data_IF_144183985272
#
_entry.id   IF_144183985272
#
_cell.length_a   1.000
_cell.length_b   1.000
_cell.length_c   1.000
_cell.angle_alpha   90.00
_cell.angle_beta   90.00
_cell.angle_gamma   90.00
#
_symmetry.space_group_name_H-M   'P 1'
#
loop_
_entity.id
_entity.type
_entity.pdbx_description
1 polymer ?
#
# COMPACT_ATOMS: atom_id res chain seq x y z
N UNK A 1 5.86 7.74 -38.91
CA UNK A 1 4.88 6.63 -38.28
C UNK A 1 5.13 5.67 -37.50
N UNK A 2 5.96 5.84 -36.28
CA UNK A 2 6.43 5.27 -35.38
C UNK A 2 5.51 4.24 -34.39
N UNK A 3 5.15 3.17 -34.52
CA UNK A 3 4.32 2.62 -33.77
C UNK A 3 4.70 1.51 -32.62
N UNK A 4 6.23 1.62 -32.43
CA UNK A 4 6.56 0.60 -31.93
C UNK A 4 7.04 1.09 -30.18
N UNK A 5 6.94 2.30 -30.14
CA UNK A 5 7.36 2.69 -28.66
C UNK A 5 6.42 2.59 -27.47
N UNK A 6 4.96 2.14 -27.60
CA UNK A 6 3.49 1.77 -26.84
C UNK A 6 3.74 0.11 -26.31
N UNK A 7 4.11 -0.54 -26.98
CA UNK A 7 3.70 -1.89 -26.77
C UNK A 7 4.97 -2.43 -25.65
N UNK A 8 5.96 -2.35 -25.66
CA UNK A 8 7.38 -2.58 -24.36
C UNK A 8 6.36 -2.12 -23.05
N UNK A 9 5.93 -0.48 -22.87
CA UNK A 9 5.94 -0.43 -21.72
C UNK A 9 4.67 -1.40 -20.94
N UNK A 10 3.27 -1.38 -21.84
CA UNK A 10 2.31 -2.17 -20.66
C UNK A 10 2.64 -3.80 -21.08
N UNK A 11 3.68 -4.53 -22.21
CA UNK A 11 3.92 -6.02 -22.03
C UNK A 11 4.71 -5.73 -20.32
N UNK A 12 5.81 -4.81 -20.17
CA UNK A 12 6.50 -5.06 -18.96
C UNK A 12 5.73 -4.69 -17.79
N UNK A 13 4.98 -3.67 -17.78
CA UNK A 13 3.95 -3.51 -16.61
C UNK A 13 2.98 -5.26 -16.28
N UNK A 14 2.30 -5.37 -17.38
CA UNK A 14 2.08 -6.74 -17.29
C UNK A 14 2.39 -7.88 -16.86
N UNK A 15 3.59 -8.22 -17.33
CA UNK A 15 5.22 -9.05 -16.56
C UNK A 15 5.24 -8.79 -14.77
N UNK A 16 5.49 -7.23 -14.68
CA UNK A 16 5.86 -6.98 -13.14
C UNK A 16 4.34 -7.16 -12.57
N UNK A 17 3.06 -7.13 -12.95
CA UNK A 17 1.51 -7.42 -12.38
C UNK A 17 1.63 -9.13 -12.00
N UNK A 18 2.41 -10.14 -12.92
CA UNK A 18 1.77 -11.00 -12.65
C UNK A 18 2.99 -11.97 -11.67
N UNK A 19 4.15 -10.74 -11.76
CA UNK A 19 4.87 -11.32 -10.49
C UNK A 19 4.80 -10.88 -9.38
N UNK A 20 3.76 -10.03 -9.40
CA UNK A 20 3.68 -9.44 -7.99
C UNK A 20 2.31 -9.78 -7.14
N UNK A 21 1.10 -10.48 -8.63
CA UNK A 21 -0.21 -11.21 -8.06
C UNK A 21 0.05 -12.54 -7.43
N UNK A 22 1.66 -13.76 -7.96
CA UNK A 22 1.99 -14.59 -7.87
C UNK A 22 2.51 -14.57 -6.66
N UNK A 23 3.53 -13.53 -6.12
CA UNK A 23 4.04 -13.35 -4.49
C UNK A 23 2.95 -13.43 -4.00
N UNK A 24 1.29 -12.44 -4.13
CA UNK A 24 0.57 -12.12 -3.10
C UNK A 24 -0.50 -13.76 -2.74
N UNK A 25 -0.31 -14.45 -3.95
CA UNK A 25 -1.02 -15.49 -4.21
C UNK A 25 -0.43 -16.48 -2.99
N UNK A 26 0.98 -16.61 -3.36
CA UNK A 26 2.22 -17.02 -2.43
C UNK A 26 1.59 -16.98 -1.27
N UNK A 27 1.63 -15.62 -0.66
CA UNK A 27 1.69 -15.07 0.53
C UNK A 27 0.32 -15.44 1.64
N UNK A 28 -0.51 -15.81 0.53
CA UNK A 28 -2.11 -15.67 1.81
C UNK A 28 -1.91 -17.65 1.85
N UNK A 29 -1.00 -18.40 1.25
CA UNK A 29 -1.01 -19.75 1.56
C UNK A 29 0.19 -20.26 2.50
N UNK A 30 0.80 -19.58 2.45
CA UNK A 30 2.48 -19.65 3.39
C UNK A 30 2.99 -18.51 3.38
N UNK A 31 3.65 -18.48 4.73
CA UNK A 31 4.48 -17.45 5.26
C UNK A 31 5.61 -17.04 4.30
N UNK A 32 6.33 -15.43 4.78
CA UNK A 32 6.91 -15.06 3.61
C UNK A 32 8.45 -15.38 3.81
N UNK A 33 9.10 -15.70 4.79
CA UNK A 33 10.47 -16.89 4.32
C UNK A 33 10.33 -17.73 3.72
N UNK A 34 9.31 -18.47 3.72
CA UNK A 34 9.09 -20.14 2.95
C UNK A 34 8.99 -19.94 1.56
N UNK A 35 8.75 -18.25 0.85
CA UNK A 35 8.17 -18.09 -0.40
C UNK A 35 9.58 -17.84 -1.15
N UNK A 36 10.34 -18.11 -1.65
CA UNK A 36 11.14 -18.40 -2.61
C UNK A 36 11.07 -17.92 -4.32
N UNK A 37 11.94 -16.48 -4.38
CA UNK A 37 12.17 -16.13 -5.82
C UNK A 37 12.29 -17.45 -6.64
N UNK A 38 12.54 -18.06 -6.46
CA UNK A 38 12.85 -19.35 -7.26
C UNK A 38 11.58 -20.34 -7.78
N UNK A 39 10.69 -20.10 -6.51
CA UNK A 39 9.33 -20.86 -6.67
C UNK A 39 8.51 -19.96 -7.34
N UNK A 40 8.82 -18.98 -7.22
CA UNK A 40 7.45 -17.91 -8.33
C UNK A 40 8.28 -18.01 -9.45
N UNK A 41 9.39 -17.59 -9.57
CA UNK A 41 9.75 -18.33 -10.87
C UNK A 41 9.81 -19.54 -12.01
N UNK A 42 9.71 -20.33 -10.96
CA UNK A 42 8.89 -22.02 -11.16
C UNK A 42 7.68 -22.26 -11.70
N UNK A 43 6.56 -20.94 -10.63
CA UNK A 43 5.02 -20.99 -11.13
C UNK A 43 4.91 -19.79 -12.34
N UNK A 44 5.74 -19.39 -12.41
CA UNK A 44 5.26 -18.04 -13.74
C UNK A 44 6.33 -18.90 -15.25
N UNK A 45 6.68 -19.69 -14.92
CA UNK A 45 7.52 -20.12 -15.87
C UNK A 45 8.88 -19.27 -16.50
N UNK A 46 9.21 -18.75 -15.53
CA UNK A 46 10.15 -17.43 -16.26
C UNK A 46 11.37 -18.01 -15.79
N UNK A 47 12.51 -17.22 -16.08
CA UNK A 47 13.98 -17.36 -15.51
C UNK A 47 14.28 -16.56 -14.14
N UNK A 48 15.14 -16.72 -13.74
CA UNK A 48 15.44 -15.91 -12.19
C UNK A 48 15.54 -14.45 -13.01
N UNK A 49 16.56 -14.52 -14.02
CA UNK A 49 17.25 -13.11 -14.83
C UNK A 49 15.96 -12.49 -14.98
N UNK A 50 14.72 -13.33 -15.21
CA UNK A 50 13.62 -11.93 -15.78
C UNK A 50 13.39 -11.79 -14.55
N UNK A 51 13.13 -12.52 -13.60
CA UNK A 51 12.75 -11.75 -11.78
C UNK A 51 13.35 -10.44 -12.19
N UNK A 52 14.85 -10.78 -11.93
CA UNK A 52 15.50 -9.57 -11.28
C UNK A 52 15.49 -8.26 -12.00
N UNK A 53 15.13 -8.78 -13.47
CA UNK A 53 14.89 -7.36 -14.31
C UNK A 53 13.56 -6.63 -13.89
N UNK A 54 12.45 -6.46 -13.26
CA UNK A 54 11.47 -5.93 -12.42
C UNK A 54 11.97 -5.82 -11.27
N UNK A 55 12.58 -6.36 -10.59
CA UNK A 55 12.61 -6.48 -8.82
C UNK A 55 14.15 -6.89 -8.67
N UNK A 56 14.69 -6.05 -7.80
CA UNK A 56 15.88 -6.65 -7.26
C UNK A 56 16.07 -7.90 -6.37
N UNK A 57 14.87 -8.13 -5.37
CA UNK A 57 14.40 -8.85 -4.18
C UNK A 57 12.78 -9.31 -3.91
N UNK A 58 12.74 -9.94 -3.27
CA UNK A 58 11.42 -10.06 -2.89
C UNK A 58 10.52 -8.75 -2.35
N UNK A 59 11.29 -8.10 -1.26
CA UNK A 59 11.00 -6.96 -0.64
C UNK A 59 10.15 -6.20 -1.47
N UNK A 60 11.30 -5.75 -2.42
CA UNK A 60 10.69 -4.78 -3.32
C UNK A 60 9.63 -5.10 -4.12
N UNK A 61 9.51 -6.53 -4.35
CA UNK A 61 8.05 -6.64 -5.15
C UNK A 61 6.92 -6.73 -4.05
N UNK A 62 7.03 -7.19 -3.12
CA UNK A 62 6.33 -6.52 -1.69
C UNK A 62 5.61 -5.42 -1.82
N UNK A 63 7.06 -4.44 -1.74
CA UNK A 63 6.74 -3.18 -1.51
C UNK A 63 6.17 -2.52 -2.97
N UNK A 64 6.00 -2.93 -4.04
CA UNK A 64 5.23 -2.45 -4.85
C UNK A 64 3.44 -2.76 -4.91
N UNK A 65 3.73 -4.21 -4.37
CA UNK A 65 2.19 -4.35 -4.01
C UNK A 65 1.58 -3.48 -2.64
N UNK A 66 1.63 -2.99 -1.93
CA UNK A 66 1.86 -2.51 -0.84
C UNK A 66 1.51 -0.78 -1.70
N UNK A 67 2.41 -0.21 -2.20
CA UNK A 67 2.56 1.18 -3.05
C UNK A 67 1.40 1.17 -3.57
N UNK A 68 1.32 0.16 -4.66
CA UNK A 68 -0.22 -0.20 -5.44
C UNK A 68 -1.07 0.05 -4.79
N UNK A 69 -1.56 -0.73 -3.90
CA UNK A 69 -2.48 -0.67 -3.03
C UNK A 69 -2.35 1.14 -2.03
N UNK A 70 -2.01 1.86 -1.83
CA UNK A 70 -1.65 2.93 -1.22
C UNK A 70 -2.37 4.17 -2.79
N UNK A 71 -1.76 3.53 -3.84
CA UNK A 71 -2.22 4.32 -4.79
C UNK A 71 -3.62 4.36 -4.75
N UNK A 72 -4.22 3.45 -5.33
CA UNK A 72 -5.75 3.07 -4.83
C UNK A 72 -6.41 3.69 -4.26
N UNK A 73 -6.03 3.56 -3.12
CA UNK A 73 -6.55 4.19 -1.74
C UNK A 73 -7.16 5.91 -1.96
N UNK A 74 -5.88 6.26 -1.89
CA UNK A 74 -5.83 7.59 -2.21
C UNK A 74 -6.34 8.38 -3.12
N UNK A 75 -6.75 7.59 -4.72
CA UNK A 75 -7.11 8.34 -6.00
C UNK A 75 -8.56 8.14 -5.70
N UNK A 76 -8.84 6.86 -5.13
CA UNK A 76 -10.46 6.48 -4.70
C UNK A 76 -10.98 8.03 -3.77
N UNK A 77 -10.52 7.98 -2.93
CA UNK A 77 -10.49 9.23 -1.65
C UNK A 77 -10.45 10.42 -1.96
N UNK A 78 -9.85 10.91 -3.45
CA UNK A 78 -9.40 12.53 -4.13
C UNK A 78 -10.55 12.16 -5.46
N UNK A 79 -11.28 11.20 -5.47
CA UNK A 79 -12.36 10.68 -6.72
C UNK A 79 -13.57 11.63 -5.50
N UNK A 80 -13.42 11.49 -4.18
CA UNK A 80 -14.88 11.31 -3.68
C UNK A 80 -14.30 12.78 -2.89
N UNK A 81 -13.33 13.26 -2.39
CA UNK A 81 -13.53 14.75 -2.26
C UNK A 81 -13.71 16.06 -3.45
N UNK A 82 -13.47 15.26 -4.57
CA UNK A 82 -14.34 16.47 -5.59
C UNK A 82 -15.72 16.41 -5.50
N UNK A 83 -16.54 16.06 -4.65
CA UNK A 83 -17.79 15.59 -4.44
C UNK A 83 -18.79 16.33 -3.15
N UNK A 84 -17.43 17.01 -2.21
CA UNK A 84 -17.65 17.56 -1.26
C UNK A 84 -18.35 16.98 0.04
N UNK A 85 -17.69 15.95 0.41
CA UNK A 85 -18.27 14.97 1.18
C UNK A 85 -18.38 15.46 2.65
N UNK A 86 -18.83 14.84 3.46
CA UNK A 86 -18.68 15.27 5.04
C UNK A 86 -17.25 14.32 5.44
N UNK A 87 -16.77 14.16 6.74
CA UNK A 87 -15.43 14.13 7.33
C UNK A 87 -15.77 12.51 7.39
N UNK A 88 -17.24 12.28 8.04
CA UNK A 88 -17.65 11.03 8.67
C UNK A 88 -17.28 10.15 7.15
N UNK A 89 -18.00 10.46 6.12
CA UNK A 89 -18.02 9.74 4.61
C UNK A 89 -16.70 9.35 4.24
N UNK A 90 -15.27 10.52 4.26
CA UNK A 90 -14.13 10.09 4.13
C UNK A 90 -13.11 9.15 4.86
N UNK A 91 -13.81 9.01 6.05
CA UNK A 91 -13.36 8.16 6.97
C UNK A 91 -14.07 6.81 6.71
N UNK A 92 -14.99 6.71 6.60
CA UNK A 92 -15.90 5.57 5.75
C UNK A 92 -15.16 4.96 4.89
N UNK A 93 -15.20 5.66 3.82
CA UNK A 93 -14.80 5.33 2.49
C UNK A 93 -13.40 4.79 2.85
N UNK A 94 -12.08 5.40 3.81
CA UNK A 94 -10.84 4.67 4.15
C UNK A 94 -10.98 3.82 4.44
N UNK A 95 -11.31 3.66 5.63
CA UNK A 95 -12.06 2.44 6.63
C UNK A 95 -12.50 1.26 5.57
N UNK A 96 -13.55 1.42 4.48
CA UNK A 96 -14.21 0.39 3.61
C UNK A 96 -12.84 -0.41 2.58
N UNK A 97 -12.44 0.32 2.30
CA UNK A 97 -11.05 0.34 1.70
C UNK A 97 -10.34 -0.72 2.23
N UNK A 98 -9.73 -0.27 3.42
CA UNK A 98 -8.99 -1.30 4.16
C UNK A 98 -9.23 -2.58 4.74
N UNK A 99 -10.67 -2.73 4.77
CA UNK A 99 -12.16 -3.67 5.30
C UNK A 99 -11.80 -4.52 4.44
N UNK A 100 -11.29 -3.93 2.68
CA UNK A 100 -11.74 -4.50 1.16
C UNK A 100 -10.11 -5.67 1.07
N UNK A 101 -9.05 -5.06 1.38
CA UNK A 101 -8.00 -5.16 1.40
C UNK A 101 -7.34 -6.03 2.67
N UNK A 102 -7.92 -7.06 3.64
CA UNK A 102 -8.04 -7.37 4.76
C UNK A 102 -6.91 -8.74 4.24
N UNK A 103 -6.55 -9.27 3.21
CA UNK A 103 -5.70 -10.46 2.99
C UNK A 103 -4.40 -9.85 2.59
N UNK A 104 -4.32 -8.38 2.53
CA UNK A 104 -2.88 -7.76 2.75
C UNK A 104 -2.76 -7.50 4.22
N UNK A 105 -3.59 -7.04 4.62
CA UNK A 105 -3.45 -6.62 6.21
C UNK A 105 -3.00 -8.30 6.65
N UNK A 106 -3.72 -9.07 6.81
CA UNK A 106 -3.26 -10.62 7.16
C UNK A 106 -1.81 -10.88 6.79
N UNK A 107 -1.42 -10.62 5.41
CA UNK A 107 0.38 -11.26 5.04
C UNK A 107 0.96 -10.26 6.29
N UNK A 108 0.71 -9.14 6.39
CA UNK A 108 1.68 -7.61 7.45
C UNK A 108 1.59 -8.09 8.62
N UNK A 109 0.66 -8.29 9.16
CA UNK A 109 0.60 -9.05 10.46
C UNK A 109 0.97 -10.40 11.21
N UNK A 110 0.96 -11.34 10.11
CA UNK A 110 1.19 -12.59 10.16
C UNK A 110 2.99 -12.92 9.95
N UNK A 111 3.19 -12.22 9.37
CA UNK A 111 4.57 -12.04 8.84
C UNK A 111 5.73 -10.79 9.42
N UNK A 112 5.17 -10.15 10.40
CA UNK A 112 5.92 -9.20 11.22
C UNK A 112 6.37 -8.19 10.18
N UNK A 113 5.69 -7.62 9.05
CA UNK A 113 5.87 -6.67 8.14
C UNK A 113 5.55 -5.34 7.75
N UNK A 114 5.32 -4.82 9.42
CA UNK A 114 4.99 -3.68 9.54
C UNK A 114 5.70 -2.12 9.38
N UNK A 115 7.05 -2.56 9.55
CA UNK A 115 7.56 -1.65 9.31
C UNK A 115 7.87 -1.30 7.94
N UNK A 116 7.55 -2.45 6.71
CA UNK A 116 7.47 -2.30 5.36
C UNK A 116 6.71 -1.40 4.78
N UNK A 117 5.41 -1.51 5.83
CA UNK A 117 3.94 -1.10 5.08
C UNK A 117 4.11 0.42 5.76
N UNK A 118 4.32 0.79 7.23
CA UNK A 118 5.00 1.98 7.44
C UNK A 118 5.99 3.11 6.40
N UNK A 119 7.49 2.72 6.14
CA UNK A 119 8.24 2.97 4.70
C UNK A 119 7.65 3.31 3.60
N UNK A 120 6.55 2.50 3.17
CA UNK A 120 6.10 2.52 1.87
C UNK A 120 4.45 3.85 2.17
N UNK A 121 4.09 3.76 3.19
CA UNK A 121 3.62 5.32 3.56
C UNK A 121 4.72 6.09 3.71
N UNK A 122 5.46 6.47 4.28
CA UNK A 122 6.26 7.46 4.24
C UNK A 122 6.96 8.18 2.89
N UNK A 123 6.93 6.78 2.07
CA UNK A 123 7.66 7.31 0.78
C UNK A 123 6.58 7.74 0.20
N UNK A 124 5.40 7.35 -0.16
CA UNK A 124 3.65 7.35 -0.56
C UNK A 124 3.71 9.23 -0.52
N UNK A 125 3.80 9.54 0.80
CA UNK A 125 3.86 10.78 1.44
C UNK A 125 4.79 11.66 0.74
N UNK A 126 5.78 11.64 1.46
CA UNK A 126 7.42 12.03 0.56
C UNK A 126 7.32 12.60 -0.79
N UNK A 127 6.49 11.15 -2.01
CA UNK A 127 6.18 11.82 -3.20
C UNK A 127 5.35 12.92 -3.78
N UNK A 128 4.07 13.24 -2.53
CA UNK A 128 3.45 13.75 -2.77
C UNK A 128 3.91 15.56 -1.59
N UNK A 129 4.80 15.74 -1.12
CA UNK A 129 5.16 16.56 -0.33
C UNK A 129 4.49 17.97 -0.76
N UNK A 130 4.28 17.93 -2.20
CA UNK A 130 4.11 19.75 -2.09
C UNK A 130 2.45 19.91 -2.11
N UNK A 131 2.08 19.19 -2.34
CA UNK A 131 0.52 19.39 -1.76
C UNK A 131 0.43 19.19 -0.18
N UNK A 132 0.86 17.87 0.14
CA UNK A 132 1.27 18.10 2.06
C UNK A 132 1.34 19.50 2.55
N UNK A 133 2.51 19.88 2.36
CA UNK A 133 2.77 21.44 2.40
C UNK A 133 2.10 22.12 2.56
N UNK A 134 1.03 22.41 1.44
CA UNK A 134 0.01 23.45 1.22
C UNK A 134 -1.01 23.01 2.13
N UNK A 135 -1.93 21.81 2.81
CA UNK A 135 -2.22 21.68 3.35
C UNK A 135 -1.81 21.90 5.04
N UNK A 136 -0.42 21.85 5.34
CA UNK A 136 -0.29 21.72 6.51
C UNK A 136 0.71 23.39 7.20
N UNK A 137 0.29 24.29 5.94
CA UNK A 137 0.89 25.49 6.08
C UNK A 137 1.88 25.72 7.31
N UNK A 138 2.88 25.30 6.72
CA UNK A 138 4.24 25.20 7.41
C UNK A 138 5.47 25.31 6.67
N UNK A 139 6.27 25.93 6.61
CA UNK A 139 7.42 25.97 5.90
C UNK A 139 8.45 25.07 6.15
N UNK A 140 8.61 24.30 7.20
CA UNK A 140 9.36 23.69 7.82
C UNK A 140 9.53 21.79 7.41
N UNK A 141 10.64 21.66 6.47
CA UNK A 141 11.17 20.79 6.12
C UNK A 141 10.69 19.73 7.44
N UNK A 142 11.73 19.69 8.45
CA UNK A 142 11.69 18.82 9.82
C UNK A 142 10.86 18.56 10.55
N UNK A 143 9.66 19.95 10.31
CA UNK A 143 8.62 19.38 11.14
C UNK A 143 7.52 18.76 10.29
N UNK A 144 7.58 18.84 9.02
CA UNK A 144 6.92 17.97 8.32
C UNK A 144 7.28 16.57 8.32
N UNK A 145 8.33 16.18 8.14
CA UNK A 145 8.93 14.65 8.76
C UNK A 145 8.32 14.04 9.49
N UNK A 146 8.77 14.55 10.79
CA UNK A 146 8.33 14.62 12.12
C UNK A 146 6.55 14.21 12.05
N UNK A 147 5.81 15.36 11.45
CA UNK A 147 4.11 14.90 11.76
C UNK A 147 3.85 14.16 10.73
N UNK A 148 4.42 13.72 9.67
CA UNK A 148 3.71 12.68 8.33
C UNK A 148 4.72 11.47 9.06
N UNK A 149 5.48 11.25 9.75
CA UNK A 149 5.95 10.45 10.48
C UNK A 149 4.67 9.44 11.96
N UNK A 150 4.41 10.92 12.36
CA UNK A 150 3.66 10.41 13.41
C UNK A 150 1.85 10.15 12.92
N UNK A 151 1.63 10.86 11.97
CA UNK A 151 0.69 10.52 10.91
C UNK A 151 0.32 9.05 10.35
N UNK A 152 1.56 8.92 10.06
CA UNK A 152 1.75 7.53 9.13
C UNK A 152 0.93 6.46 9.98
N UNK A 153 1.93 6.28 11.46
CA UNK A 153 2.03 5.14 12.49
C UNK A 153 0.58 5.44 12.85
N UNK A 154 -0.08 6.49 13.22
CA UNK A 154 -1.47 6.92 13.89
C UNK A 154 -2.30 5.67 12.94
N UNK A 155 -2.22 6.25 11.51
CA UNK A 155 -3.10 5.50 10.67
C UNK A 155 -2.59 3.94 10.78
N UNK A 156 -1.93 3.70 10.25
CA UNK A 156 -0.83 1.96 10.56
C UNK A 156 -2.13 1.33 12.02
N UNK A 157 -1.34 1.99 12.34
CA UNK A 157 -1.43 1.83 14.17
C UNK A 157 -3.62 1.41 14.23
N UNK A 158 -3.88 2.35 13.48
CA UNK A 158 -5.60 2.40 13.80
C UNK A 158 -6.09 1.09 12.84
N UNK A 159 -5.28 1.30 11.81
CA UNK A 159 -5.65 -0.55 10.46
C UNK A 159 -5.92 -1.00 11.20
N UNK A 160 -4.64 -1.63 11.71
CA UNK A 160 -4.29 -2.70 12.16
C UNK A 160 -4.78 -3.24 13.29
N UNK A 161 -5.08 -2.10 14.14
CA UNK A 161 -5.84 -2.75 15.73
C UNK A 161 -7.22 -2.64 15.12
N UNK A 162 -7.95 -2.12 14.31
CA UNK A 162 -8.84 -2.48 13.44
C UNK A 162 -9.38 -4.21 12.96
N UNK A 163 -8.40 -4.31 12.57
CA UNK A 163 -8.32 -5.56 11.68
C UNK A 163 -8.04 -6.43 12.73
N UNK A 164 -7.31 -6.66 13.92
CA UNK A 164 -7.50 -7.32 14.94
C UNK A 164 -8.22 -7.75 15.52
N UNK A 165 -9.10 -6.36 15.35
CA UNK A 165 -10.77 -6.45 15.84
C UNK A 165 -11.69 -7.38 14.90
N UNK A 166 -12.01 -7.81 14.18
CA UNK A 166 -12.69 -8.21 13.42
C UNK A 166 -13.63 -7.59 12.59
N UNK A 167 -12.90 -5.81 12.39
CA UNK A 167 -13.22 -5.03 11.87
C UNK A 167 -15.10 -4.39 12.54
N UNK A 168 -14.73 -4.69 14.12
CA UNK A 168 -16.07 -4.00 14.68
C UNK A 168 -15.97 -2.60 15.02
N UNK A 169 -17.39 -2.14 14.79
CA UNK A 169 -17.80 -0.79 15.02
C UNK A 169 -16.35 0.20 16.19
N UNK A 170 -15.52 0.76 15.25
CA UNK A 170 -15.36 1.89 16.11
C UNK A 170 -16.20 3.05 17.23
N UNK A 171 -16.32 2.54 18.55
CA UNK A 171 -17.44 3.18 18.69
C UNK A 171 -16.54 4.19 19.90
N UNK A 172 -16.67 5.33 19.59
CA UNK A 172 -15.98 6.57 19.82
C UNK A 172 -17.16 7.12 21.06
N UNK A 173 -17.25 6.82 22.25
CA UNK A 173 -18.03 7.18 22.90
C UNK A 173 -17.69 8.97 23.15
N UNK A 174 -18.92 9.38 22.44
CA UNK A 174 -19.29 10.72 22.74
C UNK A 174 -19.50 10.55 24.04
N UNK A 175 -18.40 11.58 24.84
CA UNK A 175 -18.13 12.13 26.21
C UNK A 175 -19.53 12.55 26.97
N UNK A 176 -20.34 11.96 27.83
CA UNK A 176 -21.35 12.28 28.47
C UNK A 176 -20.66 13.66 29.17
N UNK A 177 -21.09 15.27 28.30
CA UNK A 177 -21.35 16.39 28.86
C UNK A 177 -22.29 16.55 30.07
#
# INVERSE_FOLDING_TARGET
>A
MDYTKDSGSTTAQRRQRQIEECLFTSLLQRPYPSVSISDLCHQLGISRKSFYNYFPDKDACLQAIISRKLHTCIRNLRAELAENPTEEQIIASYLSYWKEEKNLLDIIVRNDLLSLLEDQCIRFLREDEQHLLSILDTPQLQTVNFVLAGFVSLQVTMILQWHLQNYQPLIFRKGDN
#
